data_IF_468207628054
#
_entry.id   IF_468207628054
#
_cell.length_a   1.000
_cell.length_b   1.000
_cell.length_c   1.000
_cell.angle_alpha   90.00
_cell.angle_beta   90.00
_cell.angle_gamma   90.00
#
_symmetry.space_group_name_H-M   'P 1'
#
loop_
_entity.id
_entity.type
_entity.pdbx_description
1 polymer ?
#
# COMPACT_ATOMS: atom_id res chain seq x y z
N UNK A 1 -30.40 50.59 21.61
CA UNK A 1 -30.28 52.26 21.28
C UNK A 1 -28.73 51.38 20.36
N UNK A 2 -28.64 51.63 18.50
CA UNK A 2 -27.93 51.39 17.85
C UNK A 2 -27.33 49.64 17.94
N UNK A 3 -27.66 48.71 16.68
CA UNK A 3 -28.20 49.11 15.64
C UNK A 3 -26.96 49.59 14.70
N UNK A 4 -25.70 48.59 14.17
CA UNK A 4 -25.63 48.57 13.05
C UNK A 4 -25.07 47.16 12.21
N UNK A 5 -25.95 47.44 10.67
CA UNK A 5 -26.34 45.96 9.92
C UNK A 5 -24.74 46.68 9.00
N UNK A 6 -23.87 45.68 8.43
CA UNK A 6 -23.45 45.31 7.32
C UNK A 6 -23.03 44.67 6.64
N UNK A 7 -24.49 44.18 5.97
CA UNK A 7 -24.31 43.27 4.56
C UNK A 7 -22.79 43.77 4.15
N UNK A 8 -22.56 43.38 3.27
CA UNK A 8 -21.56 43.49 1.92
C UNK A 8 -21.48 42.10 1.04
N UNK A 9 -22.55 41.74 0.77
CA UNK A 9 -22.46 40.70 -1.13
C UNK A 9 -20.88 41.22 -1.66
N UNK A 10 -20.13 40.21 -1.82
CA UNK A 10 -19.34 40.01 -2.69
C UNK A 10 -19.55 39.48 -3.59
N UNK A 11 -20.13 39.64 -5.09
CA UNK A 11 -20.83 38.78 -6.39
C UNK A 11 -19.85 37.94 -7.15
N UNK A 12 -20.22 37.00 -7.17
CA UNK A 12 -19.60 35.47 -7.79
C UNK A 12 -18.73 35.77 -8.85
N UNK A 13 -17.84 35.43 -8.94
CA UNK A 13 -17.49 34.94 -10.34
C UNK A 13 -17.61 33.29 -10.84
N UNK A 14 -18.23 33.17 -11.59
CA UNK A 14 -18.66 31.46 -12.24
C UNK A 14 -18.00 31.54 -13.51
N UNK A 15 -16.89 30.78 -13.02
CA UNK A 15 -16.28 30.90 -14.47
C UNK A 15 -16.79 29.67 -15.47
N UNK A 16 -17.13 29.96 -16.21
CA UNK A 16 -17.85 28.94 -17.71
C UNK A 16 -17.35 27.53 -17.78
N UNK A 17 -17.56 26.54 -17.28
CA UNK A 17 -17.88 25.06 -18.10
C UNK A 17 -16.97 25.35 -19.22
N UNK A 18 -15.97 25.09 -19.79
CA UNK A 18 -15.40 24.86 -21.43
C UNK A 18 -15.05 22.86 -20.90
N UNK A 19 -16.19 22.26 -21.68
CA UNK A 19 -16.66 20.80 -21.86
C UNK A 19 -15.58 21.11 -23.18
N UNK A 20 -14.31 20.43 -23.47
CA UNK A 20 -13.49 19.79 -23.90
C UNK A 20 -14.13 18.74 -24.86
N UNK A 21 -15.34 18.66 -25.76
CA UNK A 21 -15.28 17.57 -26.67
C UNK A 21 -14.02 16.60 -26.91
N UNK A 22 -14.07 15.42 -26.73
CA UNK A 22 -14.14 14.44 -27.28
C UNK A 22 -13.31 14.16 -28.98
N UNK A 23 -12.10 13.59 -28.21
CA UNK A 23 -11.56 12.93 -29.67
C UNK A 23 -12.02 11.24 -29.41
N UNK A 24 -12.49 11.03 -30.43
CA UNK A 24 -12.83 9.80 -30.43
C UNK A 24 -11.60 9.06 -31.23
N UNK A 25 -10.74 8.10 -30.54
CA UNK A 25 -9.53 7.19 -31.11
C UNK A 25 -9.96 6.28 -31.99
N UNK A 26 -9.71 6.52 -33.21
CA UNK A 26 -10.35 4.84 -34.21
C UNK A 26 -9.20 3.74 -33.76
N UNK A 27 -9.86 3.19 -33.15
CA UNK A 27 -8.79 1.67 -32.24
C UNK A 27 -8.92 1.36 -33.91
N UNK A 28 -7.79 0.63 -34.73
CA UNK A 28 -7.70 -0.25 -35.57
C UNK A 28 -8.51 -1.53 -35.76
N UNK A 29 -9.14 -1.68 -36.85
CA UNK A 29 -9.69 -3.08 -36.64
C UNK A 29 -8.63 -3.59 -36.82
N UNK A 30 -8.98 -5.02 -35.96
CA UNK A 30 -8.41 -6.07 -35.64
C UNK A 30 -9.62 -6.90 -36.77
N UNK A 31 -8.07 -7.44 -37.64
CA UNK A 31 -8.41 -8.47 -38.62
C UNK A 31 -8.78 -9.77 -37.39
N UNK A 32 -9.78 -10.57 -38.54
CA UNK A 32 -9.87 -11.69 -37.81
C UNK A 32 -8.76 -12.31 -38.16
N UNK A 33 -8.09 -13.07 -36.74
CA UNK A 33 -6.79 -13.67 -37.06
C UNK A 33 -7.45 -14.97 -37.63
N UNK A 34 -7.02 -15.85 -38.75
CA UNK A 34 -7.48 -17.46 -38.63
C UNK A 34 -6.45 -18.00 -37.36
N UNK A 35 -7.50 -19.30 -36.99
CA UNK A 35 -6.98 -19.76 -35.37
C UNK A 35 -5.79 -20.47 -36.28
N UNK A 36 -4.97 -21.07 -35.55
CA UNK A 36 -3.68 -21.75 -36.20
C UNK A 36 -4.17 -23.46 -36.21
N UNK A 37 -3.45 -24.04 -36.90
CA UNK A 37 -3.63 -25.25 -37.56
C UNK A 37 -3.08 -26.39 -36.29
N UNK A 38 -3.74 -27.26 -36.39
CA UNK A 38 -3.26 -28.19 -35.16
C UNK A 38 -1.70 -28.78 -35.68
N UNK A 39 -1.07 -28.62 -36.81
CA UNK A 39 0.36 -28.44 -36.49
C UNK A 39 0.95 -27.27 -36.54
N UNK A 40 0.30 -26.19 -36.29
CA UNK A 40 1.21 -24.92 -35.44
C UNK A 40 0.77 -25.16 -34.65
N UNK A 41 0.05 -25.96 -33.85
CA UNK A 41 0.55 -25.78 -32.18
C UNK A 41 1.18 -26.51 -31.53
N UNK A 42 1.74 -27.81 -32.51
CA UNK A 42 2.30 -28.84 -32.21
C UNK A 42 3.85 -28.45 -32.58
N UNK A 43 4.77 -27.95 -33.13
CA UNK A 43 5.76 -26.94 -33.63
C UNK A 43 5.90 -25.53 -32.61
N UNK A 44 4.99 -25.20 -31.21
CA UNK A 44 5.23 -23.68 -31.17
C UNK A 44 6.15 -24.61 -30.02
N UNK A 45 6.98 -23.74 -29.35
CA UNK A 45 7.59 -24.27 -28.47
C UNK A 45 6.79 -23.19 -27.07
N UNK A 46 6.39 -24.12 -26.27
CA UNK A 46 5.89 -23.78 -24.87
C UNK A 46 7.14 -22.94 -24.33
N UNK A 47 6.98 -21.97 -24.71
CA UNK A 47 7.42 -19.89 -24.69
C UNK A 47 6.83 -20.15 -23.05
N UNK A 48 8.24 -20.13 -22.35
CA UNK A 48 8.07 -20.41 -21.30
C UNK A 48 7.46 -18.57 -20.59
N UNK A 49 6.42 -18.89 -20.00
CA UNK A 49 5.20 -18.05 -19.63
C UNK A 49 6.18 -17.17 -18.45
N UNK A 50 6.97 -17.05 -18.71
CA UNK A 50 8.13 -16.42 -17.80
C UNK A 50 7.69 -14.32 -18.18
N UNK A 51 6.43 -14.20 -18.45
CA UNK A 51 6.32 -12.48 -18.34
C UNK A 51 7.96 -12.33 -17.72
N UNK A 52 8.22 -11.63 -18.34
CA UNK A 52 9.27 -10.97 -17.40
C UNK A 52 8.38 -9.58 -16.86
N UNK A 53 8.17 -9.91 -15.47
CA UNK A 53 7.82 -8.98 -14.51
C UNK A 53 9.50 -7.95 -14.85
N UNK A 54 8.87 -7.00 -15.64
CA UNK A 54 9.88 -5.74 -15.34
C UNK A 54 9.75 -5.35 -13.55
N UNK A 55 10.32 -5.75 -13.01
CA UNK A 55 10.58 -5.74 -11.75
C UNK A 55 11.87 -4.77 -11.67
N UNK A 56 11.32 -3.45 -11.75
CA UNK A 56 11.73 -2.25 -11.75
C UNK A 56 12.10 -2.61 -10.05
N UNK A 57 13.76 -2.59 -10.25
CA UNK A 57 14.92 -2.92 -9.08
C UNK A 57 13.86 -1.61 -8.02
N UNK A 58 13.49 -1.84 -7.27
CA UNK A 58 12.77 -1.02 -6.21
C UNK A 58 13.64 -1.57 -5.52
N UNK A 59 14.40 -1.06 -4.42
CA UNK A 59 15.42 -0.95 -3.67
C UNK A 59 14.06 -0.02 -2.97
N UNK A 60 13.66 -0.88 -2.24
CA UNK A 60 12.40 -0.77 -1.12
C UNK A 60 13.29 0.03 -0.02
N UNK A 61 13.18 1.31 0.47
CA UNK A 61 13.83 1.80 0.99
C UNK A 61 12.43 2.68 1.63
N UNK A 62 12.34 2.43 3.07
CA UNK A 62 11.11 3.55 3.50
C UNK A 62 11.26 5.12 3.40
N UNK A 63 10.58 5.58 2.74
CA UNK A 63 11.16 6.73 2.48
C UNK A 63 10.47 7.81 3.75
N UNK A 64 9.46 7.02 5.17
CA UNK A 64 9.41 7.69 6.36
C UNK A 64 10.32 7.20 7.53
N UNK A 65 11.52 6.87 7.48
CA UNK A 65 12.06 6.59 8.32
C UNK A 65 12.14 7.62 9.11
N UNK A 66 12.41 7.78 10.67
CA UNK A 66 12.23 8.56 11.72
C UNK A 66 10.85 10.13 11.30
N UNK A 67 10.10 9.87 10.55
CA UNK A 67 8.99 10.64 10.09
C UNK A 67 8.28 10.65 11.58
N UNK A 68 7.99 11.58 12.34
CA UNK A 68 7.58 11.59 13.29
C UNK A 68 5.99 11.24 13.21
N UNK A 69 5.25 12.41 12.00
CA UNK A 69 3.76 12.32 11.80
C UNK A 69 3.73 11.13 10.91
N UNK A 70 4.73 10.09 10.51
CA UNK A 70 4.44 8.80 9.73
C UNK A 70 4.41 7.86 10.50
N UNK A 71 5.17 8.26 11.76
CA UNK A 71 4.87 7.35 12.71
C UNK A 71 3.39 7.39 13.66
N UNK A 72 2.86 8.57 13.82
CA UNK A 72 1.95 8.85 14.45
C UNK A 72 0.56 8.14 13.20
N UNK A 73 0.69 8.28 12.12
CA UNK A 73 0.20 7.26 11.37
C UNK A 73 0.24 6.24 11.09
N UNK A 74 0.93 5.17 11.06
CA UNK A 74 1.33 3.90 11.33
C UNK A 74 0.83 3.50 12.42
N UNK A 75 0.95 4.43 13.60
CA UNK A 75 -0.30 3.94 14.67
C UNK A 75 -1.18 3.91 14.49
N UNK A 76 -2.19 5.22 14.64
CA UNK A 76 -3.45 4.97 14.12
C UNK A 76 -3.65 3.91 13.04
N UNK A 77 -3.29 3.78 11.82
CA UNK A 77 -3.39 1.99 11.16
C UNK A 77 -3.08 0.79 11.41
N UNK A 78 -2.46 0.95 12.76
CA UNK A 78 -2.01 -0.23 13.45
C UNK A 78 -3.06 -0.83 14.39
N UNK A 79 -3.72 0.31 14.72
CA UNK A 79 -5.25 0.14 15.31
C UNK A 79 -6.34 0.02 14.19
N UNK A 80 -6.43 0.67 13.55
CA UNK A 80 -7.66 0.52 12.79
C UNK A 80 -7.43 -0.52 11.91
N UNK A 81 -6.57 -0.69 11.34
CA UNK A 81 -6.48 -2.39 10.75
C UNK A 81 -6.53 -4.06 11.25
N UNK A 82 -6.60 -3.46 12.72
CA UNK A 82 -6.80 -4.20 14.36
C UNK A 82 -5.58 -5.20 14.18
N UNK A 83 -4.15 -4.35 14.06
CA UNK A 83 -2.65 -5.55 13.93
C UNK A 83 -2.53 -5.40 15.77
N UNK A 84 -3.02 -4.89 16.20
CA UNK A 84 -3.31 -5.22 17.59
C UNK A 84 -4.30 -5.77 18.24
N UNK A 85 -5.00 -6.53 17.48
CA UNK A 85 -5.81 -8.03 17.74
C UNK A 85 -4.83 -9.28 17.64
N UNK A 86 -4.17 -8.98 17.08
CA UNK A 86 -2.75 -10.31 17.06
C UNK A 86 -1.28 -10.16 17.98
N UNK A 87 -0.96 -8.50 17.58
CA UNK A 87 0.42 -8.36 18.09
C UNK A 87 0.60 -7.61 18.85
N UNK A 88 -0.70 -7.30 19.74
CA UNK A 88 -0.82 -6.07 21.05
C UNK A 88 -0.66 -5.16 20.83
N UNK A 89 -1.23 -4.03 21.32
CA UNK A 89 -0.90 -2.52 21.72
C UNK A 89 0.17 -1.63 21.30
N UNK A 90 1.37 -2.53 21.71
CA UNK A 90 2.83 -2.29 21.93
C UNK A 90 3.49 -3.32 21.64
N UNK A 91 3.15 -4.45 20.23
CA UNK A 91 4.01 -5.24 19.72
C UNK A 91 4.79 -6.37 20.73
N UNK A 92 4.00 -6.18 21.61
CA UNK A 92 4.24 -7.98 22.92
C UNK A 92 3.45 -9.28 22.39
N UNK A 93 3.10 -9.35 21.23
CA UNK A 93 3.02 -10.23 20.36
C UNK A 93 1.46 -10.91 21.02
N UNK A 94 1.05 -11.71 20.78
CA UNK A 94 0.03 -12.76 21.35
C UNK A 94 -0.50 -13.72 20.54
N UNK A 95 -1.47 -13.53 19.88
CA UNK A 95 -2.03 -14.47 18.27
C UNK A 95 -0.86 -14.24 17.13
N UNK A 96 -0.35 -13.19 17.28
CA UNK A 96 0.68 -13.08 16.30
C UNK A 96 1.75 -13.19 17.06
N UNK A 97 3.36 -13.06 16.53
CA UNK A 97 4.48 -12.62 17.17
C UNK A 97 4.69 -11.59 17.71
N UNK A 98 5.38 -11.90 19.10
CA UNK A 98 6.29 -10.03 19.13
C UNK A 98 6.85 -9.30 18.11
N UNK A 99 6.48 -8.01 18.25
CA UNK A 99 7.02 -7.09 17.15
C UNK A 99 8.18 -6.02 17.96
N UNK A 100 8.11 -5.81 19.21
CA UNK A 100 8.57 -5.71 20.29
C UNK A 100 10.37 -6.39 20.72
N UNK A 101 10.43 -7.56 19.71
CA UNK A 101 11.28 -8.06 20.28
C UNK A 101 12.71 -8.38 19.27
N UNK A 102 13.78 -8.55 19.40
CA UNK A 102 14.92 -8.73 18.70
C UNK A 102 14.92 -9.89 17.42
N UNK A 103 14.66 -11.05 18.16
CA UNK A 103 13.74 -12.10 17.19
C UNK A 103 12.45 -11.71 16.30
N UNK A 104 13.22 -12.23 14.92
CA UNK A 104 12.23 -11.72 13.53
C UNK A 104 12.41 -13.01 12.84
N UNK A 105 10.90 -13.64 12.63
CA UNK A 105 10.86 -14.80 12.02
C UNK A 105 10.94 -14.66 10.55
N UNK A 106 10.35 -13.06 10.19
CA UNK A 106 10.56 -13.35 8.54
C UNK A 106 11.72 -11.75 8.77
N UNK A 107 12.64 -11.53 9.37
CA UNK A 107 13.44 -10.32 9.16
C UNK A 107 13.05 -9.06 9.78
N UNK A 108 13.77 -8.31 10.13
CA UNK A 108 13.83 -6.67 10.89
C UNK A 108 13.70 -5.80 10.10
N UNK A 109 14.66 -5.56 8.49
CA UNK A 109 14.98 -4.52 8.01
C UNK A 109 13.19 -4.23 7.90
N UNK A 110 13.43 -2.79 6.89
CA UNK A 110 12.01 -2.54 6.58
C UNK A 110 11.32 -2.72 5.86
N UNK A 111 12.10 -2.93 4.64
CA UNK A 111 11.82 -3.92 3.20
C UNK A 111 10.80 -5.05 3.95
N UNK A 112 11.84 -5.98 4.64
CA UNK A 112 11.13 -7.16 4.74
C UNK A 112 9.97 -7.19 5.60
N UNK A 113 9.72 -6.59 6.54
CA UNK A 113 8.38 -5.61 7.39
C UNK A 113 7.17 -5.20 5.93
N UNK A 114 7.66 -4.52 5.17
CA UNK A 114 7.18 -4.31 4.57
C UNK A 114 6.46 -5.69 3.59
N UNK A 115 6.90 -5.98 2.93
CA UNK A 115 6.76 -7.37 2.02
C UNK A 115 6.12 -8.23 3.43
N UNK A 116 6.16 -8.47 4.33
CA UNK A 116 5.13 -9.42 5.41
C UNK A 116 3.97 -8.92 5.26
N UNK A 117 3.61 -7.02 5.15
CA UNK A 117 2.60 -6.61 5.64
C UNK A 117 1.82 -6.66 4.39
N UNK A 118 2.37 -6.03 3.29
CA UNK A 118 2.02 -6.60 1.84
C UNK A 118 1.15 -7.61 1.52
N UNK A 119 2.24 -8.80 1.63
CA UNK A 119 1.73 -10.43 1.34
C UNK A 119 1.17 -11.04 1.94
N UNK A 120 0.80 -10.31 3.31
CA UNK A 120 0.57 -11.35 4.58
C UNK A 120 1.40 -12.88 4.39
N UNK A 121 1.22 -13.49 5.89
CA UNK A 121 2.24 -14.46 6.16
C UNK A 121 1.48 -16.13 6.60
N UNK A 122 1.52 -16.89 5.87
CA UNK A 122 0.70 -18.25 6.85
C UNK A 122 0.48 -17.89 7.98
N UNK A 123 -0.32 -19.21 8.55
CA UNK A 123 -1.11 -19.41 9.96
C UNK A 123 -1.45 -18.13 10.39
N UNK A 124 -2.13 -17.30 9.63
CA UNK A 124 -3.45 -15.93 9.93
C UNK A 124 -2.60 -14.94 9.91
N UNK A 125 -1.46 -13.97 9.32
CA UNK A 125 -1.44 -12.70 9.25
C UNK A 125 -1.98 -12.58 7.54
N UNK A 126 -2.84 -11.57 7.83
CA UNK A 126 -3.52 -11.43 6.27
C UNK A 126 -2.85 -10.80 5.23
N UNK A 127 -2.99 -10.45 3.80
CA UNK A 127 -2.14 -9.74 2.86
C UNK A 127 -2.96 -8.40 3.32
N UNK A 128 -2.29 -7.45 3.66
CA UNK A 128 -2.92 -5.99 2.96
C UNK A 128 -2.58 -4.91 2.14
N UNK A 129 -1.71 -5.85 0.72
CA UNK A 129 -1.63 -5.35 -0.31
C UNK A 129 -2.36 -4.44 -1.26
N UNK A 130 -3.57 -5.39 -1.10
CA UNK A 130 -4.58 -4.72 -1.88
C UNK A 130 -5.77 -4.00 -1.19
N UNK A 131 -5.65 -3.72 0.29
CA UNK A 131 -6.55 -2.73 1.05
C UNK A 131 -5.86 -1.54 1.44
N UNK A 132 -4.61 -1.62 1.83
CA UNK A 132 -4.02 -0.55 1.62
C UNK A 132 -2.86 0.19 0.70
N UNK A 133 -2.68 1.68 0.33
CA UNK A 133 -1.83 2.08 -0.28
C UNK A 133 -0.33 1.65 -0.11
N UNK A 134 0.60 1.60 -0.73
CA UNK A 134 1.97 1.38 -0.57
C UNK A 134 2.78 2.33 0.78
N UNK A 135 2.11 3.49 0.68
CA UNK A 135 2.46 5.04 1.89
C UNK A 135 1.97 4.96 2.81
N UNK A 136 0.76 3.89 3.23
CA UNK A 136 0.30 3.49 4.35
C UNK A 136 1.09 2.20 4.99
N UNK A 137 1.48 1.23 3.95
CA UNK A 137 2.20 0.49 4.57
C UNK A 137 3.55 0.93 4.47
N UNK A 138 4.45 1.67 4.18
CA UNK A 138 5.70 2.12 4.75
C UNK A 138 5.39 3.39 6.05
N UNK A 139 4.17 3.87 6.29
CA UNK A 139 3.85 4.49 7.56
C UNK A 139 3.87 3.10 8.95
N UNK A 140 3.31 2.39 8.51
CA UNK A 140 2.64 0.97 9.11
C UNK A 140 4.74 0.70 9.55
N UNK A 141 5.24 0.21 8.95
CA UNK A 141 6.86 -0.16 9.29
C UNK A 141 7.59 1.05 9.73
N UNK A 142 7.39 2.48 9.54
CA UNK A 142 7.91 3.56 10.43
C UNK A 142 7.57 2.87 11.67
N UNK A 143 6.43 3.07 12.37
CA UNK A 143 5.69 2.86 13.83
C UNK A 143 6.53 1.49 14.39
N UNK A 144 6.45 0.19 13.82
CA UNK A 144 6.32 -1.43 13.72
C UNK A 144 7.87 -0.93 14.16
N UNK A 145 8.66 -0.05 13.53
CA UNK A 145 9.94 -0.17 13.83
C UNK A 145 10.62 1.07 15.11
N UNK A 146 9.62 1.28 15.72
CA UNK A 146 9.55 2.21 16.98
C UNK A 146 9.21 1.30 17.94
N UNK A 147 8.52 0.21 18.26
CA UNK A 147 7.98 -0.67 19.05
C UNK A 147 9.67 -1.40 19.37
N UNK A 148 10.78 -1.85 18.43
CA UNK A 148 11.54 -2.62 18.96
C UNK A 148 12.80 -1.91 19.87
N UNK A 149 12.50 -0.57 19.69
CA UNK A 149 13.41 0.43 20.52
C UNK A 149 12.74 0.31 21.81
N UNK A 150 11.53 0.62 22.43
CA UNK A 150 11.43 0.26 23.98
C UNK A 150 11.82 -1.00 24.62
N UNK A 151 12.65 -0.75 25.95
CA UNK A 151 12.99 -1.95 26.38
C UNK A 151 12.31 -3.10 26.54
N UNK A 152 12.25 -4.38 25.78
CA UNK A 152 10.79 -5.29 26.36
C UNK A 152 10.81 -5.45 27.60
N UNK A 153 9.47 -5.27 27.90
CA UNK A 153 9.02 -5.33 29.06
C UNK A 153 9.44 -7.27 29.52
N UNK A 154 10.20 -7.72 30.09
CA UNK A 154 10.36 -9.18 30.25
C UNK A 154 9.04 -9.59 31.28
N UNK A 155 8.34 -10.60 30.79
CA UNK A 155 7.45 -11.59 31.55
C UNK A 155 8.25 -12.55 32.46
#
# INVERSE_FOLDING_TARGET
MRIIIFSLIVAGVFAPWSAAISQSAVAPAIAPQASPTAEQLLHSEVGSTHIPVQAKPATYVNPYANNSDAIVEGRKLFNSMNCVGCHAPQGGGGMGPPLSDAEWIYGDRPEQIYLTIMQGRPNGMPSFGSILPDDSIWELVAYIKTLNSTPAQSK
#
